data_IF_584961895437
#
_entry.id   IF_584961895437
#
_cell.length_a   1.000
_cell.length_b   1.000
_cell.length_c   1.000
_cell.angle_alpha   90.00
_cell.angle_beta   90.00
_cell.angle_gamma   90.00
#
_symmetry.space_group_name_H-M   'P 1'
#
loop_
_entity.id
_entity.type
_entity.pdbx_description
1 polymer ?
#
# COMPACT_ATOMS: atom_id res chain seq x y z
N UNK A 1 18.35 30.52 16.00
CA UNK A 1 17.65 29.10 15.81
C UNK A 1 16.27 28.92 15.97
N UNK A 2 15.16 29.70 15.28
CA UNK A 2 13.81 30.28 16.09
C UNK A 2 12.89 29.92 15.13
N UNK A 3 13.54 29.63 13.75
CA UNK A 3 12.46 29.21 12.55
C UNK A 3 12.20 27.80 11.96
N UNK A 4 12.50 26.95 12.53
CA UNK A 4 11.38 25.73 12.68
C UNK A 4 10.04 25.01 13.38
N UNK A 5 10.33 25.90 14.63
CA UNK A 5 9.16 25.55 15.31
C UNK A 5 7.83 26.29 15.03
N UNK A 6 7.84 27.32 14.35
CA UNK A 6 6.77 28.24 13.87
C UNK A 6 6.27 27.84 12.32
N UNK A 7 6.91 27.13 11.89
CA UNK A 7 6.48 26.58 10.81
C UNK A 7 5.67 24.84 10.95
N UNK A 8 6.27 24.33 11.50
CA UNK A 8 5.37 23.11 12.05
C UNK A 8 3.92 22.92 12.85
N UNK A 9 3.77 24.18 13.87
CA UNK A 9 2.79 24.97 14.22
C UNK A 9 1.69 25.67 13.72
N UNK A 10 2.17 26.38 12.26
CA UNK A 10 1.46 26.95 11.59
C UNK A 10 1.06 25.66 10.82
N UNK A 11 1.70 25.07 10.02
CA UNK A 11 0.79 23.98 8.84
C UNK A 11 -0.27 23.09 10.03
N UNK A 12 0.24 22.49 11.56
CA UNK A 12 -1.05 22.08 12.10
C UNK A 12 -2.31 22.81 12.12
N UNK A 13 -2.30 24.71 12.72
CA UNK A 13 -3.09 25.24 12.53
C UNK A 13 -4.06 25.10 11.40
N UNK A 14 -3.72 24.92 10.21
CA UNK A 14 -4.13 25.56 8.89
C UNK A 14 -4.96 23.94 8.41
N UNK A 15 -3.97 22.98 8.73
CA UNK A 15 -5.02 21.31 8.86
C UNK A 15 -6.20 21.16 9.18
N UNK A 16 -6.39 22.04 10.65
CA UNK A 16 -7.57 21.42 11.51
C UNK A 16 -8.48 22.67 11.13
N UNK A 17 -8.08 23.62 11.04
CA UNK A 17 -9.42 24.53 9.78
C UNK A 17 -9.78 24.23 8.67
N UNK A 18 -9.26 23.48 8.12
CA UNK A 18 -9.56 22.67 6.51
C UNK A 18 -10.69 21.95 7.07
N UNK A 19 -10.05 21.02 8.19
CA UNK A 19 -11.21 19.35 8.27
C UNK A 19 -12.03 20.22 9.18
N UNK A 20 -12.10 20.95 9.48
CA UNK A 20 -13.16 21.43 10.15
C UNK A 20 -14.29 22.12 8.93
N UNK A 21 -13.56 22.59 7.92
CA UNK A 21 -14.59 23.51 6.91
C UNK A 21 -15.63 22.18 6.23
N UNK A 22 -14.87 21.34 5.77
CA UNK A 22 -15.18 19.67 5.36
C UNK A 22 -16.11 19.16 6.13
N UNK A 23 -16.04 19.22 7.68
CA UNK A 23 -16.91 18.92 8.49
C UNK A 23 -18.68 19.45 8.30
N UNK A 24 -18.37 20.90 8.24
CA UNK A 24 -19.59 21.84 7.75
C UNK A 24 -19.76 21.18 6.30
N UNK A 25 -19.11 21.09 5.04
CA UNK A 25 -19.56 20.91 4.32
C UNK A 25 -20.13 19.21 4.00
N UNK A 26 -19.59 18.47 4.50
CA UNK A 26 -20.46 17.30 4.68
C UNK A 26 -21.96 16.86 5.52
N UNK A 27 -21.56 17.83 6.15
CA UNK A 27 -23.11 17.82 6.59
C UNK A 27 -24.40 18.69 6.10
N UNK A 28 -24.16 19.71 4.72
CA UNK A 28 -24.52 20.51 3.78
C UNK A 28 -25.04 19.90 2.38
N UNK A 29 -24.09 18.98 2.23
CA UNK A 29 -23.80 17.77 0.80
C UNK A 29 -24.29 16.82 1.08
N UNK A 30 -24.90 16.15 0.68
CA UNK A 30 -25.70 14.75 0.68
C UNK A 30 -24.60 13.86 0.13
N UNK A 31 -24.11 14.32 -1.20
CA UNK A 31 -22.81 13.35 -1.77
C UNK A 31 -21.76 13.66 -1.21
N UNK A 32 -21.07 14.54 -0.42
CA UNK A 32 -19.97 14.71 0.44
C UNK A 32 -19.90 14.01 1.97
N UNK A 33 -21.27 13.46 2.31
CA UNK A 33 -21.70 12.93 3.08
C UNK A 33 -22.08 11.09 3.11
N UNK A 34 -22.23 10.82 2.03
CA UNK A 34 -21.80 9.48 1.34
C UNK A 34 -20.72 9.15 1.23
N UNK A 35 -20.01 9.91 0.64
CA UNK A 35 -18.47 9.75 0.27
C UNK A 35 -17.22 9.63 1.92
N UNK A 36 -18.07 10.52 2.31
CA UNK A 36 -17.12 10.40 3.88
C UNK A 36 -17.79 9.03 4.71
N UNK A 37 -18.68 9.08 4.59
CA UNK A 37 -19.10 7.39 5.23
C UNK A 37 -18.24 6.51 4.71
N UNK A 38 -17.87 6.31 3.58
CA UNK A 38 -17.36 5.46 2.44
C UNK A 38 -16.43 5.25 2.46
N UNK A 39 -15.81 6.64 3.17
CA UNK A 39 -14.29 6.43 3.20
C UNK A 39 -13.46 6.68 4.57
N UNK A 40 -14.23 6.42 5.61
CA UNK A 40 -14.14 6.29 7.10
C UNK A 40 -14.26 4.95 7.16
N UNK A 41 -15.11 4.34 6.46
CA UNK A 41 -15.77 2.88 6.71
C UNK A 41 -14.17 2.30 6.39
N UNK A 42 -13.57 2.47 4.99
CA UNK A 42 -12.73 1.62 4.23
C UNK A 42 -11.37 2.39 5.07
N UNK A 43 -10.92 3.18 5.53
CA UNK A 43 -9.77 3.79 5.80
C UNK A 43 -9.94 2.78 8.03
N UNK A 44 -10.66 2.95 8.26
CA UNK A 44 -11.34 2.33 9.81
C UNK A 44 -10.70 0.26 9.02
N UNK A 45 -11.33 -0.40 8.48
CA UNK A 45 -10.98 -1.39 7.73
C UNK A 45 -9.61 -1.73 7.44
N UNK A 46 -8.88 -0.88 6.79
CA UNK A 46 -7.67 -0.86 6.70
C UNK A 46 -6.55 -0.61 7.35
N UNK A 47 -7.13 0.61 8.99
CA UNK A 47 -6.42 0.42 9.81
C UNK A 47 -6.19 -0.83 10.90
N UNK A 48 -7.63 -1.44 11.03
CA UNK A 48 -7.79 -2.15 11.77
C UNK A 48 -7.07 -3.44 11.57
N UNK A 49 -7.14 -3.77 10.22
CA UNK A 49 -6.45 -4.86 9.47
C UNK A 49 -5.41 -5.16 9.78
N UNK A 50 -4.44 -3.44 9.31
CA UNK A 50 -3.33 -3.66 10.11
C UNK A 50 -2.07 -3.85 11.26
N UNK A 51 -3.53 -3.27 12.04
CA UNK A 51 -3.21 -3.40 13.77
C UNK A 51 -3.30 -4.85 14.49
N UNK A 52 -4.08 -5.79 13.47
CA UNK A 52 -4.67 -6.87 14.14
C UNK A 52 -3.56 -8.16 13.40
N UNK A 53 -3.33 -8.21 11.97
CA UNK A 53 -2.46 -9.09 11.43
C UNK A 53 -0.87 -9.20 12.09
N UNK A 54 -1.30 -10.91 12.60
CA UNK A 54 0.17 -11.44 13.22
C UNK A 54 1.53 -11.31 12.46
N UNK A 55 0.87 -10.67 10.93
CA UNK A 55 2.26 -10.72 10.14
C UNK A 55 1.78 -9.30 9.47
N UNK A 56 2.19 -7.84 9.53
CA UNK A 56 2.15 -6.92 9.14
C UNK A 56 2.76 -6.79 7.79
N UNK A 57 3.68 -7.37 8.12
CA UNK A 57 4.75 -7.64 6.56
C UNK A 57 4.24 -8.47 5.38
N UNK A 58 2.85 -9.31 5.40
CA UNK A 58 2.74 -9.85 4.43
C UNK A 58 2.22 -9.42 3.41
N UNK A 59 2.03 -9.86 2.02
CA UNK A 59 1.19 -9.46 1.35
C UNK A 59 -0.40 -8.76 1.29
N UNK A 60 -0.83 -9.51 1.85
CA UNK A 60 -2.02 -9.16 2.59
C UNK A 60 -2.52 -7.51 3.13
N UNK A 61 -1.01 -7.28 3.37
CA UNK A 61 -1.21 -5.80 4.39
C UNK A 61 -1.23 -4.53 2.51
N UNK A 62 -0.19 -5.15 1.45
CA UNK A 62 -0.65 -4.70 0.35
C UNK A 62 -1.60 -4.80 -0.58
N UNK A 63 -2.45 -5.57 -0.70
CA UNK A 63 -3.62 -5.54 -1.11
C UNK A 63 -4.64 -4.44 -0.14
N UNK A 64 -4.84 -4.71 0.78
CA UNK A 64 -5.48 -4.04 1.38
C UNK A 64 -5.23 -2.09 1.12
N UNK A 65 -3.87 -1.87 1.38
CA UNK A 65 -3.66 -0.70 0.72
C UNK A 65 -4.09 -0.56 -0.28
N UNK A 66 -3.57 -1.11 -1.93
CA UNK A 66 -4.11 -0.78 -2.97
C UNK A 66 -5.22 -1.28 -3.16
N UNK A 67 -6.12 -1.68 -2.67
CA UNK A 67 -7.95 -1.81 -2.60
C UNK A 67 -8.19 -0.50 -2.01
N UNK A 68 -7.74 -0.25 -1.23
CA UNK A 68 -8.53 1.70 -0.77
C UNK A 68 -7.95 2.89 -1.60
N UNK A 69 -6.91 2.84 -1.93
CA UNK A 69 -5.92 3.71 -2.87
C UNK A 69 -7.24 3.35 -4.18
N UNK A 70 -7.24 2.72 -4.59
CA UNK A 70 -8.29 2.28 -6.25
C UNK A 70 -9.56 2.38 -5.95
N UNK A 71 -10.32 2.03 -5.23
CA UNK A 71 -11.74 2.23 -4.58
C UNK A 71 -11.67 3.96 -4.21
N UNK A 72 -11.02 4.70 -3.44
CA UNK A 72 -10.70 5.82 -3.91
C UNK A 72 -10.95 6.82 -4.92
N UNK A 73 -9.41 6.09 -5.71
CA UNK A 73 -9.53 7.03 -7.10
C UNK A 73 -10.90 6.69 -7.95
N UNK A 74 -11.48 5.61 -7.76
CA UNK A 74 -12.60 5.62 -8.44
C UNK A 74 -13.63 6.76 -8.14
N UNK A 75 -14.11 6.65 -6.73
CA UNK A 75 -14.90 7.84 -6.46
C UNK A 75 -14.15 9.16 -7.08
N UNK A 76 -12.86 9.67 -6.47
CA UNK A 76 -12.58 11.06 -7.04
C UNK A 76 -12.81 10.93 -8.21
N UNK A 77 -12.97 10.08 -9.31
CA UNK A 77 -13.05 10.23 -10.77
C UNK A 77 -14.88 10.67 -10.73
N UNK A 78 -15.80 9.72 -10.21
CA UNK A 78 -16.77 9.81 -10.35
C UNK A 78 -17.62 11.21 -10.12
N UNK A 79 -17.08 11.55 -8.81
CA UNK A 79 -17.13 13.21 -8.45
C UNK A 79 -16.69 14.44 -9.72
N UNK A 80 -15.54 13.65 -10.32
CA UNK A 80 -14.90 15.03 -11.13
C UNK A 80 -15.79 14.76 -12.28
N UNK A 81 -16.32 13.08 -12.47
CA UNK A 81 -17.23 13.55 -13.96
C UNK A 81 -18.62 13.67 -13.92
N UNK A 82 -19.39 13.58 -12.28
CA UNK A 82 -20.07 14.55 -12.50
C UNK A 82 -20.08 16.35 -12.35
N UNK A 83 -19.30 16.98 -12.06
CA UNK A 83 -19.00 17.69 -11.97
C UNK A 83 -19.68 18.94 -13.41
N UNK A 84 -20.49 19.35 -13.46
CA UNK A 84 -21.20 19.82 -14.27
C UNK A 84 -20.82 21.54 -15.06
N UNK A 85 -19.82 21.85 -14.52
CA UNK A 85 -18.95 22.91 -14.70
C UNK A 85 -18.25 22.82 -15.69
N UNK A 86 -17.80 23.97 -16.33
CA UNK A 86 -16.55 23.37 -17.30
C UNK A 86 -15.13 23.46 -16.68
N UNK A 87 -14.32 22.52 -16.42
CA UNK A 87 -13.15 22.68 -15.64
C UNK A 87 -12.12 23.32 -16.45
N UNK A 88 -12.42 23.58 -17.56
CA UNK A 88 -11.46 24.74 -18.71
C UNK A 88 -11.79 26.83 -18.00
N UNK A 89 -12.86 26.27 -17.65
CA UNK A 89 -13.13 28.19 -17.28
C UNK A 89 -13.11 28.56 -16.03
N UNK A 90 -12.67 27.35 -15.07
CA UNK A 90 -12.13 27.75 -13.60
C UNK A 90 -10.64 27.03 -13.76
N UNK A 91 -9.92 28.30 -13.77
CA UNK A 91 -8.17 28.26 -13.68
C UNK A 91 -8.30 26.99 -12.64
N UNK A 92 -8.96 27.46 -11.32
CA UNK A 92 -8.78 26.85 -9.59
C UNK A 92 -9.31 25.50 -9.51
N UNK A 93 -10.29 24.95 -10.50
CA UNK A 93 -11.01 23.61 -10.52
C UNK A 93 -9.45 22.45 -11.73
N UNK A 94 -9.03 23.32 -12.85
CA UNK A 94 -8.37 22.80 -13.82
C UNK A 94 -6.60 22.37 -12.72
N UNK A 95 -6.27 23.25 -11.40
CA UNK A 95 -5.14 23.29 -10.96
C UNK A 95 -5.13 21.79 -10.11
N UNK A 96 -6.68 21.78 -9.34
CA UNK A 96 -6.82 20.37 -9.05
C UNK A 96 -7.43 19.27 -9.24
N UNK A 97 -7.95 19.66 -10.69
CA UNK A 97 -7.54 17.65 -11.41
C UNK A 97 -6.51 17.93 -11.45
N UNK A 98 -5.46 18.65 -12.24
CA UNK A 98 -3.88 18.46 -12.45
C UNK A 98 -3.44 17.76 -11.23
N UNK A 99 -3.85 18.34 -10.19
CA UNK A 99 -2.93 17.51 -9.03
C UNK A 99 -3.66 16.32 -8.92
N UNK A 100 -4.77 15.91 -8.93
CA UNK A 100 -5.16 14.36 -8.87
C UNK A 100 -4.34 13.71 -9.81
N UNK A 101 -4.25 14.24 -11.41
CA UNK A 101 -3.46 13.40 -12.27
C UNK A 101 -2.18 13.39 -11.97
N UNK A 102 -1.46 14.24 -11.23
CA UNK A 102 -0.12 14.14 -10.62
C UNK A 102 -0.38 13.17 -9.88
N UNK A 103 -1.24 12.60 -8.43
CA UNK A 103 -1.39 11.93 -8.03
C UNK A 103 -1.57 10.52 -8.63
N UNK A 104 -2.50 10.39 -9.21
CA UNK A 104 -2.72 9.12 -9.94
C UNK A 104 -1.64 8.61 -10.58
N UNK A 105 -1.02 8.91 -11.80
CA UNK A 105 0.31 8.60 -11.76
C UNK A 105 0.59 8.03 -10.83
N UNK A 106 1.31 8.62 -9.42
CA UNK A 106 2.38 8.30 -8.45
C UNK A 106 1.57 6.74 -8.09
N UNK A 107 0.13 6.20 -7.95
CA UNK A 107 -0.05 5.69 -7.55
C UNK A 107 -0.17 4.22 -8.25
N UNK A 108 -0.37 4.48 -9.66
CA UNK A 108 0.20 3.71 -10.64
C UNK A 108 1.62 3.34 -11.07
N UNK A 109 2.60 4.31 -10.45
CA UNK A 109 4.30 4.22 -10.91
C UNK A 109 4.42 2.88 -9.71
N UNK A 110 3.20 2.87 -8.44
CA UNK A 110 3.32 1.90 -7.39
C UNK A 110 3.08 1.11 -7.86
N UNK A 111 1.85 0.57 -8.46
CA UNK A 111 1.22 -0.95 -8.70
C UNK A 111 1.95 -1.36 -9.74
N UNK A 112 2.53 -0.67 -10.61
CA UNK A 112 3.77 -1.18 -11.50
C UNK A 112 4.78 -1.63 -10.53
N UNK A 113 5.42 -0.98 -10.26
CA UNK A 113 6.34 -1.42 -9.31
C UNK A 113 6.11 -2.94 -8.39
N UNK A 114 4.85 -2.59 -7.96
CA UNK A 114 4.50 -3.89 -7.03
C UNK A 114 4.08 -5.46 -8.00
N UNK A 115 3.67 -5.01 -9.17
CA UNK A 115 3.48 -5.79 -10.04
C UNK A 115 4.44 -6.57 -10.40
N UNK A 116 5.98 -5.89 -10.72
CA UNK A 116 7.48 -6.20 -11.17
C UNK A 116 7.64 -6.89 -9.80
N UNK A 117 7.78 -6.68 -8.60
CA UNK A 117 8.00 -7.51 -7.50
C UNK A 117 7.07 -9.00 -7.07
N UNK A 118 5.85 -9.01 -7.61
CA UNK A 118 4.70 -9.59 -7.86
C UNK A 118 5.33 -10.87 -8.56
N UNK A 119 5.88 -11.19 -9.69
CA UNK A 119 6.42 -11.59 -11.06
C UNK A 119 7.54 -11.88 -10.88
N UNK A 120 8.78 -11.15 -9.71
CA UNK A 120 10.20 -12.06 -9.35
C UNK A 120 9.31 -12.97 -8.55
N UNK A 121 8.79 -12.88 -7.79
CA UNK A 121 7.65 -13.36 -6.41
C UNK A 121 7.13 -15.08 -7.23
N UNK A 122 6.66 -14.63 -8.39
CA UNK A 122 6.38 -16.54 -8.97
C UNK A 122 7.10 -17.00 -9.78
N UNK A 123 8.65 -15.91 -9.97
CA UNK A 123 9.50 -16.81 -11.37
C UNK A 123 10.47 -17.56 -9.78
N UNK A 124 10.52 -17.26 -8.66
CA UNK A 124 11.27 -17.44 -7.66
C UNK A 124 10.37 -18.98 -6.84
N UNK A 125 8.90 -18.83 -7.45
CA UNK A 125 8.16 -19.64 -6.70
C UNK A 125 8.14 -21.10 -7.44
N UNK A 126 8.55 -20.81 -8.98
CA UNK A 126 8.85 -21.86 -9.87
C UNK A 126 10.13 -22.50 -9.68
N UNK A 127 11.04 -22.04 -9.36
CA UNK A 127 12.70 -23.08 -9.44
C UNK A 127 12.09 -23.64 -7.97
N UNK A 128 11.51 -23.18 -7.11
CA UNK A 128 11.61 -24.20 -5.74
C UNK A 128 10.09 -25.20 -6.12
N UNK A 129 9.26 -24.91 -6.36
CA UNK A 129 8.46 -26.15 -7.41
C UNK A 129 9.17 -27.00 -8.17
N UNK A 130 10.23 -26.45 -9.25
CA UNK A 130 11.04 -27.63 -10.24
C UNK A 130 11.64 -28.08 -9.50
N UNK A 131 12.60 -27.96 -8.29
CA UNK A 131 13.45 -28.33 -7.47
C UNK A 131 12.70 -29.73 -6.57
N UNK A 132 11.30 -29.34 -6.07
CA UNK A 132 10.40 -30.12 -5.47
C UNK A 132 10.26 -31.06 -6.33
N UNK A 133 9.70 -30.79 -7.45
CA UNK A 133 9.81 -32.17 -8.44
C UNK A 133 11.18 -32.49 -8.70
N UNK A 134 11.75 -31.97 -8.79
CA UNK A 134 12.92 -33.08 -9.38
C UNK A 134 13.26 -34.08 -8.04
N UNK A 135 13.22 -33.46 -6.78
CA UNK A 135 13.44 -34.81 -5.69
C UNK A 135 12.19 -35.23 -5.22
N UNK A 136 11.39 -35.43 -5.86
CA UNK A 136 10.17 -36.72 -6.41
C UNK A 136 10.75 -37.53 -7.02
N UNK A 137 11.30 -37.01 -7.81
CA UNK A 137 11.58 -38.20 -9.05
C UNK A 137 13.36 -38.80 -9.00
N UNK A 138 13.88 -37.50 -8.41
CA UNK A 138 15.18 -38.19 -8.14
C UNK A 138 15.07 -39.50 -6.80
N UNK A 139 14.31 -39.30 -6.07
CA UNK A 139 14.03 -40.69 -4.39
C UNK A 139 13.36 -41.60 -4.99
N UNK A 140 12.38 -41.33 -6.51
CA UNK A 140 11.92 -42.34 -7.37
C UNK A 140 12.62 -43.75 -8.21
N UNK A 141 13.36 -42.78 -8.61
CA UNK A 141 14.62 -43.74 -9.28
C UNK A 141 15.64 -44.99 -8.86
N UNK A 142 15.86 -45.05 -7.80
CA UNK A 142 16.32 -45.71 -6.33
C UNK A 142 17.63 -46.18 -7.46
N UNK A 143 18.15 -46.03 -8.49
CA UNK A 143 19.32 -46.86 -8.99
C UNK A 143 20.60 -45.94 -9.33
N UNK A 144 20.94 -45.01 -8.63
CA UNK A 144 21.75 -43.63 -9.18
C UNK A 144 23.27 -44.07 -8.36
N UNK A 145 24.30 -43.72 -8.57
CA UNK A 145 25.23 -43.81 -7.35
C UNK A 145 25.07 -42.96 -6.32
N UNK A 146 25.47 -42.67 -5.48
CA UNK A 146 25.10 -41.97 -3.85
C UNK A 146 25.49 -40.94 -4.32
N UNK A 147 26.93 -40.56 -4.81
CA UNK A 147 27.22 -38.99 -5.09
C UNK A 147 26.46 -38.31 -6.01
N UNK A 148 25.66 -38.78 -7.20
CA UNK A 148 24.66 -37.89 -8.11
C UNK A 148 23.76 -37.86 -7.44
N UNK A 149 22.88 -37.77 -5.98
CA UNK A 149 21.47 -38.60 -5.61
C UNK A 149 21.13 -36.73 -5.55
N UNK A 150 20.51 -35.99 -5.98
CA UNK A 150 19.61 -35.17 -5.32
C UNK A 150 20.54 -33.62 -6.20
N UNK A 151 21.27 -33.74 -7.14
CA UNK A 151 21.83 -33.11 -7.45
C UNK A 151 21.12 -31.66 -8.10
N UNK A 152 19.86 -32.41 -9.04
CA UNK A 152 19.05 -31.29 -9.72
C UNK A 152 18.52 -30.41 -8.42
N UNK A 153 17.82 -31.17 -7.56
CA UNK A 153 17.07 -30.58 -6.57
C UNK A 153 18.57 -29.39 -5.55
N UNK A 154 19.13 -29.83 -5.59
CA UNK A 154 19.98 -28.89 -5.36
C UNK A 154 20.65 -27.47 -5.79
N UNK A 155 20.78 -27.66 -7.22
CA UNK A 155 20.95 -26.73 -8.15
C UNK A 155 19.43 -25.77 -8.28
N UNK A 156 18.04 -26.63 -8.16
CA UNK A 156 17.35 -25.73 -7.43
C UNK A 156 17.37 -24.99 -6.84
N UNK A 157 17.05 -25.44 -5.81
CA UNK A 157 17.65 -24.51 -4.04
C UNK A 157 18.66 -23.68 -4.27
N UNK A 158 19.64 -23.85 -5.18
CA UNK A 158 20.61 -22.93 -5.14
C UNK A 158 20.25 -21.49 -6.01
N UNK A 159 19.79 -22.05 -7.48
CA UNK A 159 19.04 -21.05 -7.71
C UNK A 159 17.60 -19.58 -7.83
N UNK A 160 16.98 -20.54 -6.43
CA UNK A 160 16.08 -19.55 -5.52
C UNK A 160 16.83 -19.12 -4.31
N UNK A 161 17.82 -19.41 -3.73
CA UNK A 161 18.62 -18.63 -3.16
C UNK A 161 19.17 -17.40 -3.98
N UNK A 162 19.74 -17.78 -5.44
CA UNK A 162 20.43 -16.65 -6.05
C UNK A 162 18.93 -15.59 -6.05
N UNK A 163 17.98 -16.64 -6.59
CA UNK A 163 17.09 -15.33 -7.14
C UNK A 163 16.77 -14.34 -6.30
N UNK A 164 16.98 -14.60 -4.77
CA UNK A 164 17.21 -13.51 -3.75
C UNK A 164 15.52 -12.80 -3.91
N UNK A 165 15.84 -11.41 -3.59
CA UNK A 165 14.50 -11.07 -2.60
C UNK A 165 13.84 -9.87 -3.56
N UNK A 166 12.57 -10.60 -4.09
CA UNK A 166 11.46 -10.14 -5.24
C UNK A 166 11.38 -8.37 -4.69
N UNK A 167 11.63 -8.24 -3.46
CA UNK A 167 11.20 -6.93 -2.73
C UNK A 167 12.51 -5.88 -2.64
N UNK A 168 12.84 -5.70 -3.92
CA UNK A 168 14.18 -4.99 -3.83
C UNK A 168 14.22 -3.84 -3.25
N UNK A 169 15.55 -2.91 -3.07
CA UNK A 169 15.63 -1.56 -2.69
C UNK A 169 14.91 -0.79 -3.89
N UNK A 170 14.85 -0.82 -4.82
CA UNK A 170 14.53 0.32 -5.72
C UNK A 170 13.15 0.11 -5.67
N UNK A 171 12.48 -1.54 -5.27
CA UNK A 171 10.70 -0.79 -5.23
C UNK A 171 10.34 0.15 -4.15
N UNK A 172 11.35 0.42 -2.89
CA UNK A 172 10.72 0.77 -1.68
C UNK A 172 11.54 2.66 -1.96
N UNK A 173 12.35 2.67 -3.22
CA UNK A 173 12.63 4.08 -3.48
C UNK A 173 11.37 4.77 -3.96
N UNK A 174 10.58 3.90 -5.07
CA UNK A 174 9.39 3.72 -5.56
C UNK A 174 8.42 4.50 -4.47
N UNK A 175 8.58 3.29 -3.97
CA UNK A 175 7.02 3.62 -2.62
C UNK A 175 7.55 4.78 -1.60
N UNK A 176 8.91 5.40 -1.61
CA UNK A 176 9.49 6.53 -0.84
C UNK A 176 8.86 7.93 -1.63
N UNK A 177 9.04 7.68 -3.13
CA UNK A 177 8.63 8.38 -4.11
C UNK A 177 7.15 9.00 -3.76
N UNK A 178 6.35 7.88 -3.97
CA UNK A 178 4.77 7.76 -3.85
C UNK A 178 4.38 8.60 -2.47
N UNK A 179 5.07 8.67 -1.39
CA UNK A 179 4.46 8.80 -0.03
C UNK A 179 5.03 10.30 -0.16
N UNK A 180 6.49 10.44 -1.04
CA UNK A 180 6.64 12.00 -0.44
C UNK A 180 5.80 12.64 -1.36
N UNK A 181 4.97 12.52 -2.78
CA UNK A 181 4.33 12.96 -3.32
C UNK A 181 2.99 13.17 -2.67
N UNK A 182 2.39 12.24 -2.25
CA UNK A 182 1.10 12.22 -1.72
C UNK A 182 1.06 13.20 -0.37
N UNK A 183 2.51 13.61 0.55
CA UNK A 183 2.59 14.80 1.58
C UNK A 183 2.50 15.84 0.36
N UNK A 184 3.19 15.96 -0.30
CA UNK A 184 3.49 17.56 -1.46
C UNK A 184 2.09 17.86 -1.96
N UNK A 185 0.94 16.99 -2.48
CA UNK A 185 0.05 17.37 -2.88
C UNK A 185 -1.26 17.22 -1.60
N UNK A 186 -0.83 17.04 -0.50
CA UNK A 186 -1.31 17.13 0.51
C UNK A 186 -1.52 18.64 0.98
N UNK A 187 0.05 19.13 0.85
CA UNK A 187 0.53 20.15 1.13
C UNK A 187 0.13 21.39 0.03
N UNK A 188 0.06 20.85 -0.95
CA UNK A 188 -0.70 21.70 -2.09
C UNK A 188 -1.72 22.42 -1.76
N UNK A 189 -3.04 21.01 -1.78
CA UNK A 189 -4.32 21.17 -1.42
C UNK A 189 -4.77 21.70 0.08
N UNK A 190 -3.79 21.85 1.08
CA UNK A 190 -4.27 22.52 2.05
C UNK A 190 -3.74 23.99 1.78
N UNK A 191 -2.94 24.47 0.92
CA UNK A 191 -2.73 26.01 0.82
C UNK A 191 -3.82 26.03 -0.01
N UNK A 192 -3.89 25.29 -0.59
CA UNK A 192 -5.12 25.68 -2.65
C UNK A 192 -6.36 25.97 -2.04
N UNK A 193 -7.22 25.20 -0.95
CA UNK A 193 -8.29 25.10 -0.04
C UNK A 193 -8.14 26.49 0.68
N UNK A 194 -7.49 27.36 1.30
CA UNK A 194 -7.40 28.57 1.84
C UNK A 194 -7.77 29.64 0.52
N UNK A 195 -7.28 29.02 -0.60
CA UNK A 195 -7.47 30.45 -1.60
C UNK A 195 -8.62 30.30 -2.31
N UNK A 196 -9.16 28.99 -2.39
CA UNK A 196 -10.44 28.21 -2.67
C UNK A 196 -11.92 28.99 -1.82
N UNK A 197 -11.57 28.46 -0.44
CA UNK A 197 -12.31 28.90 0.74
C UNK A 197 -12.70 30.96 0.79
N UNK A 198 -12.17 31.30 0.34
CA UNK A 198 -12.28 32.51 -0.53
C UNK A 198 -13.18 33.02 -1.86
N UNK A 199 -13.06 32.39 -2.45
CA UNK A 199 -13.55 32.17 -4.11
C UNK A 199 -14.71 31.56 -4.44
N UNK A 200 -14.41 30.20 -3.97
CA UNK A 200 -15.45 29.32 -4.13
C UNK A 200 -17.06 29.48 -3.16
N UNK A 201 -17.27 30.40 -2.33
CA UNK A 201 -17.92 30.57 -1.72
C UNK A 201 -19.54 30.44 -2.25
N UNK A 202 -19.55 30.86 -3.46
CA UNK A 202 -20.90 30.76 -4.41
C UNK A 202 -21.00 29.35 -5.09
N UNK A 203 -19.64 28.70 -5.49
CA UNK A 203 -20.10 27.51 -6.37
C UNK A 203 -19.96 26.27 -5.83
N UNK A 204 -21.22 25.41 -5.68
CA UNK A 204 -21.50 24.16 -5.30
C UNK A 204 -20.57 23.23 -5.27
N UNK A 205 -20.62 22.84 -6.48
CA UNK A 205 -19.91 22.13 -7.10
C UNK A 205 -18.06 22.07 -7.17
N UNK A 206 -17.85 22.84 -7.29
CA UNK A 206 -16.27 22.87 -6.66
C UNK A 206 -15.96 22.80 -5.29
N UNK A 207 -16.86 23.49 -4.11
CA UNK A 207 -16.79 22.93 -3.20
C UNK A 207 -16.57 20.87 -3.11
N UNK A 208 -17.67 20.82 -3.66
CA UNK A 208 -17.62 19.20 -3.54
C UNK A 208 -16.04 18.82 -4.03
N UNK A 209 -15.86 19.04 -4.83
CA UNK A 209 -14.85 18.73 -5.69
C UNK A 209 -13.58 18.73 -4.93
N UNK A 210 -13.28 20.16 -4.00
CA UNK A 210 -12.16 20.39 -3.78
C UNK A 210 -12.05 19.49 -2.50
N UNK A 211 -13.25 19.27 -1.80
CA UNK A 211 -13.48 18.92 -0.31
C UNK A 211 -13.30 17.01 -0.56
N UNK A 212 -13.58 16.50 -2.17
CA UNK A 212 -13.00 15.38 -1.83
C UNK A 212 -11.47 14.79 -2.22
N UNK A 213 -11.36 16.25 -3.11
CA UNK A 213 -9.47 16.04 -3.35
C UNK A 213 -8.99 15.86 -2.15
N UNK A 214 -9.24 16.87 -1.19
CA UNK A 214 -8.52 17.18 0.03
C UNK A 214 -8.80 16.30 0.95
N UNK A 215 -9.24 15.27 1.03
CA UNK A 215 -9.79 14.29 2.44
C UNK A 215 -9.34 13.25 1.65
N UNK A 216 -9.50 12.43 0.68
CA UNK A 216 -8.70 11.95 -0.13
C UNK A 216 -7.15 11.74 -0.15
N UNK A 217 -6.67 13.04 -0.47
CA UNK A 217 -4.86 13.06 -0.02
C UNK A 217 -4.63 12.81 1.46
N UNK A 218 -5.43 13.51 2.07
CA UNK A 218 -5.62 13.65 3.31
C UNK A 218 -5.55 11.93 4.21
N UNK A 219 -6.05 11.13 3.66
CA UNK A 219 -6.20 9.55 4.12
C UNK A 219 -4.87 9.12 3.12
N UNK A 220 -4.58 8.78 1.77
CA UNK A 220 -3.98 8.24 1.59
C UNK A 220 -2.32 8.43 1.94
N UNK A 221 -1.96 9.69 2.48
CA UNK A 221 -0.79 10.12 3.03
C UNK A 221 -1.12 9.54 4.41
N UNK A 222 -2.54 9.13 5.36
CA UNK A 222 -2.44 8.13 6.44
C UNK A 222 -2.26 6.88 6.26
N UNK A 223 -2.62 6.17 5.17
CA UNK A 223 -2.55 5.03 5.24
C UNK A 223 -1.20 4.59 4.66
N UNK A 224 -0.58 5.20 3.72
CA UNK A 224 0.83 4.80 3.30
C UNK A 224 1.33 5.18 4.56
N UNK A 225 1.58 6.29 5.67
CA UNK A 225 1.94 5.53 7.17
C UNK A 225 2.00 5.21 8.10
N UNK A 226 0.70 4.81 8.12
CA UNK A 226 0.14 3.71 9.12
C UNK A 226 0.66 2.64 7.82
N UNK A 227 0.87 1.91 6.47
CA UNK A 227 1.44 1.01 6.77
C UNK A 227 3.26 1.06 7.00
N UNK A 228 3.78 2.22 6.67
CA UNK A 228 5.23 2.46 7.09
C UNK A 228 5.24 2.39 8.49
N UNK A 229 3.96 2.77 9.27
CA UNK A 229 3.95 2.41 11.19
C UNK A 229 3.87 0.80 11.47
N UNK A 230 3.34 0.27 10.74
CA UNK A 230 2.65 -1.36 10.91
C UNK A 230 4.31 -1.62 10.88
N UNK A 231 4.69 -1.59 9.73
CA UNK A 231 5.90 -2.09 9.49
C UNK A 231 7.50 -2.09 10.80
N UNK A 232 7.24 -0.56 11.04
CA UNK A 232 8.63 -0.01 11.79
C UNK A 232 8.13 -0.35 13.24
N UNK A 233 6.65 0.12 13.56
CA UNK A 233 6.37 -0.01 15.08
C UNK A 233 5.02 -0.60 15.23
N UNK A 234 4.63 -2.25 15.11
CA UNK A 234 3.34 -2.69 15.03
C UNK A 234 2.14 -1.78 16.30
N UNK A 235 3.16 -2.16 17.90
CA UNK A 235 2.80 -1.53 18.78
C UNK A 235 1.59 0.37 18.72
N UNK A 236 2.19 0.82 17.95
CA UNK A 236 1.85 2.23 17.41
C UNK A 236 0.48 2.21 17.01
N UNK A 237 0.07 1.13 15.47
CA UNK A 237 -0.43 0.86 14.96
C UNK A 237 -1.83 -0.02 15.46
N UNK A 238 -1.15 -0.90 16.41
CA UNK A 238 -2.70 -1.56 17.59
C UNK A 238 -2.97 -0.02 18.37
N UNK A 239 -2.25 0.35 18.86
CA UNK A 239 -2.97 1.95 19.85
C UNK A 239 -3.87 2.52 19.02
N UNK A 240 -2.99 3.07 17.87
CA UNK A 240 -4.17 3.71 16.86
C UNK A 240 -5.04 3.04 16.60
N UNK A 241 -5.20 1.66 16.30
CA UNK A 241 -6.55 1.17 16.06
C UNK A 241 -7.48 0.92 17.19
N UNK A 242 -7.09 0.55 18.21
CA UNK A 242 -7.56 0.25 19.27
C UNK A 242 -8.42 1.67 19.91
N UNK A 243 -7.88 3.02 19.67
CA UNK A 243 -8.61 4.14 19.84
C UNK A 243 -9.74 4.66 18.90
N UNK A 244 -9.19 3.69 17.63
CA UNK A 244 -10.56 4.35 16.60
C UNK A 244 -12.11 4.28 17.33
N UNK A 245 -12.81 5.35 17.23
CA UNK A 245 -14.11 4.51 17.76
C UNK A 245 -14.82 3.95 16.75
N UNK A 246 -15.88 2.99 17.63
CA UNK A 246 -16.78 2.18 17.31
C UNK A 246 -17.78 3.47 16.21
N UNK A 247 -18.77 3.06 15.18
CA UNK A 247 -19.11 4.28 14.20
C UNK A 247 -20.10 5.37 15.17
N UNK A 248 -19.93 6.65 15.67
CA UNK A 248 -20.38 7.21 16.47
C UNK A 248 -19.19 8.25 16.15
N UNK A 249 -19.47 9.01 15.23
CA UNK A 249 -18.42 9.79 14.85
C UNK A 249 -19.31 10.71 14.17
N UNK A 250 -19.78 12.41 14.31
CA UNK A 250 -20.19 13.49 13.02
C UNK A 250 -19.33 13.00 12.27
N UNK A 251 -19.95 13.48 10.77
CA UNK A 251 -19.52 13.31 9.60
C UNK A 251 -18.84 14.40 9.32
N UNK A 252 -17.02 14.01 8.69
CA UNK A 252 -16.35 14.94 8.62
C UNK A 252 -14.91 14.85 9.66
N UNK A 253 -15.41 14.67 10.96
CA UNK A 253 -14.98 14.76 12.65
C UNK A 253 -13.60 13.79 12.45
N UNK A 254 -13.84 12.61 12.12
CA UNK A 254 -13.18 11.40 12.04
C UNK A 254 -11.98 11.08 11.13
N UNK A 255 -11.46 12.27 10.23
CA UNK A 255 -10.56 13.09 9.70
C UNK A 255 -9.35 13.56 10.63
N UNK A 256 -9.98 14.80 11.25
CA UNK A 256 -9.46 15.78 12.72
C UNK A 256 -8.86 14.13 13.25
N UNK A 257 -9.83 13.63 14.51
CA UNK A 257 -9.56 12.60 15.20
C UNK A 257 -8.72 11.52 14.78
N UNK A 258 -8.45 11.26 13.77
CA UNK A 258 -7.53 10.06 13.56
C UNK A 258 -6.00 10.73 13.06
N UNK A 259 -5.99 12.03 12.56
CA UNK A 259 -4.89 13.06 12.32
C UNK A 259 -4.47 13.23 13.44
N UNK A 260 -4.95 13.75 14.79
CA UNK A 260 -4.24 14.13 15.91
C UNK A 260 -3.44 12.61 16.70
N UNK A 261 -4.25 11.51 16.93
CA UNK A 261 -3.77 10.48 17.29
C UNK A 261 -2.38 9.90 16.70
N UNK A 262 -2.59 9.90 15.09
CA UNK A 262 -1.18 9.77 14.33
C UNK A 262 -0.68 10.39 15.06
N UNK A 263 -0.54 11.99 14.71
CA UNK A 263 0.54 12.98 15.48
C UNK A 263 1.20 12.59 16.90
N UNK A 264 0.04 11.74 17.62
CA UNK A 264 0.02 11.33 19.25
C UNK A 264 1.18 10.50 19.07
N UNK A 265 0.87 9.13 18.23
CA UNK A 265 1.26 8.22 18.43
C UNK A 265 3.21 8.30 17.76
N UNK A 266 3.28 8.91 17.09
CA UNK A 266 4.41 9.39 16.60
C UNK A 266 5.36 10.09 17.05
N UNK A 267 4.60 11.34 17.88
CA UNK A 267 5.53 11.63 18.72
C UNK A 267 5.98 11.03 19.59
N UNK A 268 5.31 10.35 20.25
CA UNK A 268 5.90 9.37 21.08
C UNK A 268 7.25 8.11 20.69
N UNK A 269 6.93 7.73 19.32
CA UNK A 269 7.57 7.30 18.43
C UNK A 269 9.40 7.69 18.07
N UNK A 270 9.23 8.80 17.94
CA UNK A 270 10.35 9.75 17.33
C UNK A 270 11.68 9.89 18.29
N UNK A 271 12.10 9.27 19.44
CA UNK A 271 12.96 9.07 20.10
C UNK A 271 13.67 7.79 20.00
N UNK A 272 13.40 6.83 19.14
CA UNK A 272 13.82 5.73 19.38
C UNK A 272 13.80 4.72 17.64
N UNK A 273 12.96 5.76 17.40
CA UNK A 273 13.04 4.72 15.79
C UNK A 273 13.76 5.46 14.55
N UNK A 274 14.29 6.63 14.68
CA UNK A 274 14.59 7.46 13.29
C UNK A 274 16.09 7.14 13.26
N UNK A 275 17.03 6.06 12.76
CA UNK A 275 18.36 5.31 12.83
C UNK A 275 18.53 4.30 12.69
N UNK A 276 17.74 3.39 13.40
CA UNK A 276 17.98 2.07 13.16
C UNK A 276 17.22 1.32 12.27
N UNK A 277 15.62 1.55 11.77
CA UNK A 277 14.76 1.33 11.04
C UNK A 277 15.01 1.50 9.54
N UNK A 278 15.46 2.47 8.91
CA UNK A 278 15.43 3.02 7.86
C UNK A 278 15.90 1.89 6.07
N UNK A 279 17.01 1.00 7.09
CA UNK A 279 17.76 -0.11 6.26
C UNK A 279 17.13 -1.62 6.18
N UNK A 280 16.10 -1.87 7.34
CA UNK A 280 15.50 -2.83 7.84
C UNK A 280 13.84 -3.39 7.06
N UNK A 281 13.68 -2.17 6.41
CA UNK A 281 12.25 -1.75 6.26
C UNK A 281 10.98 -2.50 6.07
N UNK A 282 11.42 -3.74 5.24
CA UNK A 282 10.39 -4.14 4.49
C UNK A 282 11.24 -5.38 4.32
N UNK A 283 10.91 -6.80 5.12
CA UNK A 283 10.88 -7.51 4.06
C UNK A 283 9.71 -8.56 4.15
N UNK A 284 9.31 -9.34 3.11
CA UNK A 284 7.70 -9.97 3.24
C UNK A 284 8.16 -11.00 3.82
N UNK A 285 7.42 -11.51 5.07
CA UNK A 285 7.66 -12.49 6.09
C UNK A 285 7.50 -13.27 5.38
N UNK A 286 6.44 -14.02 4.24
CA UNK A 286 6.13 -15.00 3.77
C UNK A 286 7.12 -15.46 3.08
N UNK A 287 7.28 -14.59 2.35
CA UNK A 287 9.10 -14.84 1.67
C UNK A 287 10.15 -15.45 2.18
N UNK A 288 10.13 -14.83 3.17
CA UNK A 288 11.69 -14.93 4.50
C UNK A 288 11.49 -16.36 4.94
N UNK A 289 9.96 -16.81 5.34
CA UNK A 289 9.51 -17.81 5.65
C UNK A 289 10.20 -19.28 5.32
N UNK A 290 9.80 -19.02 3.72
CA UNK A 290 10.34 -20.22 2.65
C UNK A 290 12.26 -19.96 2.79
N UNK A 291 12.34 -19.09 2.44
CA UNK A 291 13.94 -18.86 2.28
C UNK A 291 14.93 -19.85 3.98
N UNK A 292 14.31 -19.30 5.21
CA UNK A 292 15.20 -20.02 6.31
C UNK A 292 14.70 -21.42 5.80
N UNK A 293 13.37 -21.96 5.27
CA UNK A 293 13.30 -23.76 5.26
C UNK A 293 13.98 -24.16 4.44
N UNK A 294 14.98 -23.40 3.13
CA UNK A 294 14.94 -23.58 1.90
C UNK A 294 16.72 -23.91 1.90
N UNK A 295 16.79 -23.16 3.40
CA UNK A 295 18.68 -22.78 3.54
C UNK A 295 19.00 -24.04 4.53
N UNK A 296 17.75 -24.54 5.46
CA UNK A 296 17.64 -25.43 6.19
C UNK A 296 17.74 -26.89 5.66
N UNK A 297 16.95 -27.02 4.28
CA UNK A 297 16.98 -28.12 3.37
C UNK A 297 18.36 -28.55 2.26
N UNK A 298 19.10 -27.23 2.70
CA UNK A 298 20.08 -27.26 1.48
C UNK A 298 20.82 -28.10 2.84
N UNK A 299 21.43 -27.63 3.92
CA UNK A 299 22.41 -28.72 4.70
C UNK A 299 21.92 -29.30 5.43
N UNK A 300 20.18 -30.00 4.92
CA UNK A 300 20.02 -31.35 5.58
C UNK A 300 20.10 -31.95 3.82
N UNK A 301 20.15 -31.57 3.15
CA UNK A 301 20.92 -32.35 1.64
C UNK A 301 21.90 -32.26 1.76
N UNK A 302 23.48 -31.63 2.18
CA UNK A 302 24.89 -31.91 2.48
C UNK A 302 24.75 -32.95 3.65
N UNK A 303 24.10 -33.04 4.50
CA UNK A 303 23.86 -33.89 5.93
C UNK A 303 23.52 -35.15 5.47
N UNK A 304 22.47 -35.83 4.43
CA UNK A 304 21.99 -36.56 3.76
C UNK A 304 22.63 -37.64 3.08
N UNK A 305 23.40 -36.98 2.19
CA UNK A 305 24.42 -37.53 1.96
C UNK A 305 25.35 -38.25 2.32
N UNK A 306 25.48 -38.12 3.72
CA UNK A 306 26.26 -38.79 4.64
C UNK A 306 25.52 -39.83 5.77
N UNK A 307 24.79 -39.52 6.01
CA UNK A 307 23.81 -40.05 6.93
C UNK A 307 22.09 -40.35 6.39
N UNK A 308 21.36 -41.30 6.11
CA UNK A 308 20.34 -41.39 5.51
C UNK A 308 19.20 -41.67 6.79
N UNK A 309 19.57 -41.51 7.75
CA UNK A 309 18.14 -41.79 9.02
C UNK A 309 17.67 -40.40 8.80
N UNK A 310 18.19 -39.01 8.51
CA UNK A 310 17.76 -37.73 8.19
C UNK A 310 16.56 -37.60 6.53
N UNK A 311 16.35 -38.36 6.11
CA UNK A 311 15.18 -38.75 5.38
C UNK A 311 14.13 -38.32 4.95
N UNK A 312 13.24 -39.01 6.41
CA UNK A 312 11.91 -38.22 6.80
C UNK A 312 12.15 -37.17 7.25
N UNK A 313 13.54 -36.37 8.22
CA UNK A 313 12.79 -34.94 8.11
C UNK A 313 13.53 -34.06 6.98
N UNK A 314 13.98 -34.37 5.76
CA UNK A 314 13.92 -33.81 4.76
C UNK A 314 12.54 -33.51 3.81
N UNK A 315 11.82 -35.00 3.62
CA UNK A 315 10.52 -34.58 3.57
C UNK A 315 9.44 -34.07 4.22
N UNK A 316 9.23 -33.84 4.97
CA UNK A 316 8.94 -32.98 6.51
C UNK A 316 9.19 -31.88 6.08
N UNK A 317 10.45 -31.28 5.64
CA UNK A 317 10.78 -29.95 5.59
C UNK A 317 10.59 -29.32 4.01
N UNK A 318 9.97 -30.69 3.09
CA UNK A 318 9.82 -30.63 1.50
C UNK A 318 8.31 -30.17 1.56
N UNK A 319 7.15 -30.63 2.62
CA UNK A 319 6.21 -30.89 2.77
C UNK A 319 5.69 -29.80 3.16
N UNK A 320 6.50 -29.00 4.46
CA UNK A 320 6.27 -27.69 5.03
C UNK A 320 6.41 -26.62 3.86
N UNK A 321 7.54 -26.67 2.85
CA UNK A 321 7.81 -25.69 1.71
C UNK A 321 6.54 -25.49 0.93
N UNK A 322 6.13 -26.43 0.46
CA UNK A 322 4.92 -26.74 -0.40
C UNK A 322 3.39 -26.26 0.08
N UNK A 323 3.30 -26.22 1.78
CA UNK A 323 2.46 -25.76 2.12
C UNK A 323 2.23 -24.16 2.25
N UNK A 324 3.59 -24.05 2.64
CA UNK A 324 3.73 -22.58 2.58
C UNK A 324 3.62 -21.86 1.28
N UNK A 325 4.25 -22.29 0.72
CA UNK A 325 4.13 -21.60 -0.87
C UNK A 325 2.95 -21.82 -1.64
N UNK A 326 2.18 -22.76 -1.34
CA UNK A 326 0.73 -22.27 -1.98
C UNK A 326 -0.13 -21.46 -1.45
N UNK A 327 0.25 -21.16 -0.24
CA UNK A 327 -0.69 -20.25 0.31
C UNK A 327 -0.46 -18.58 0.39
N UNK A 328 1.27 -18.48 -0.12
CA UNK A 328 1.96 -17.73 -0.73
C UNK A 328 1.67 -17.73 -2.15
N UNK A 329 1.53 -17.88 -2.92
CA UNK A 329 0.98 -18.18 -4.34
C UNK A 329 -0.57 -17.68 -4.59
N UNK A 330 -1.18 -18.40 -3.64
CA UNK A 330 -2.54 -17.57 -4.12
C UNK A 330 -2.71 -16.09 -3.58
N UNK A 331 -1.64 -15.59 -2.96
CA UNK A 331 -1.43 -14.51 -2.00
C UNK A 331 -1.42 -13.56 -3.33
N UNK A 332 -0.19 -14.07 -4.17
CA UNK A 332 0.74 -12.91 -4.97
C UNK A 332 -0.11 -13.22 -6.42
N UNK A 333 -1.41 -13.89 -6.48
CA UNK A 333 -1.84 -14.47 -7.68
C UNK A 333 -3.24 -12.76 -7.32
N UNK A 334 -3.80 -13.45 -6.32
CA UNK A 334 -5.02 -12.23 -5.44
C UNK A 334 -4.25 -10.85 -5.52
N UNK A 335 -3.22 -10.80 -5.35
CA UNK A 335 -2.31 -9.03 -5.56
C UNK A 335 -2.06 -8.78 -6.78
N UNK A 336 -1.80 -9.44 -7.56
CA UNK A 336 -1.39 -8.89 -9.02
C UNK A 336 -2.31 -8.91 -10.09
N UNK A 337 -3.43 -9.31 -9.55
CA UNK A 337 -4.69 -9.43 -10.32
C UNK A 337 -5.03 -7.89 -9.54
N UNK A 338 -5.00 -7.96 -8.40
CA UNK A 338 -5.49 -6.27 -7.89
C UNK A 338 -5.19 -4.97 -8.46
N UNK A 339 -3.60 -5.27 -8.54
CA UNK A 339 -2.43 -4.03 -8.95
C UNK A 339 -2.75 -4.12 -10.30
N UNK A 340 -3.14 -4.66 -11.40
CA UNK A 340 -2.81 -4.77 -12.36
C UNK A 340 -4.65 -4.09 -12.84
N UNK A 341 -5.87 -4.16 -12.41
CA UNK A 341 -7.11 -3.26 -11.71
C UNK A 341 -6.65 -2.11 -11.38
N UNK A 342 -5.98 -1.92 -10.60
CA UNK A 342 -5.82 -0.51 -9.73
C UNK A 342 -5.48 0.29 -10.91
N UNK A 343 -3.91 -0.35 -11.93
CA UNK A 343 -3.62 0.27 -13.00
C UNK A 343 -4.72 0.54 -13.74
N UNK A 344 -5.36 -0.42 -14.71
CA UNK A 344 -6.11 -0.18 -15.89
C UNK A 344 -7.42 0.80 -15.26
N UNK A 345 -8.08 1.00 -14.21
CA UNK A 345 -9.12 1.53 -13.92
C UNK A 345 -8.29 3.04 -13.66
N UNK A 346 -7.12 3.17 -12.68
CA UNK A 346 -6.78 4.41 -13.11
C UNK A 346 -6.33 5.23 -14.62
N UNK A 347 -5.97 4.46 -15.48
CA UNK A 347 -5.84 4.50 -16.49
C UNK A 347 -7.07 5.28 -17.47
N UNK A 348 -8.26 4.07 -17.07
CA UNK A 348 -9.53 4.46 -17.16
C UNK A 348 -10.02 6.36 -17.16
N UNK A 349 -10.29 6.10 -15.42
CA UNK A 349 -10.80 7.38 -14.93
C UNK A 349 -10.17 8.28 -15.95
N UNK A 350 -9.15 8.45 -15.62
CA UNK A 350 -8.48 9.83 -16.48
C UNK A 350 -8.54 10.01 -17.70
N UNK A 351 -8.40 8.60 -18.48
CA UNK A 351 -9.61 8.93 -19.96
C UNK A 351 -10.51 9.22 -19.95
N UNK A 352 -11.25 8.92 -19.15
CA UNK A 352 -12.76 9.28 -19.26
C UNK A 352 -12.50 11.14 -18.74
N UNK A 353 -11.85 11.51 -17.89
CA UNK A 353 -11.76 13.27 -17.28
C UNK A 353 -11.02 13.70 -18.36
N UNK A 354 -9.77 13.56 -19.35
CA UNK A 354 -9.52 14.04 -20.23
C UNK A 354 -10.83 14.08 -20.89
N UNK A 355 -11.64 12.87 -21.82
CA UNK A 355 -12.61 13.35 -22.73
C UNK A 355 -13.35 14.26 -22.54
N UNK A 356 -14.04 14.66 -21.65
CA UNK A 356 -14.97 15.18 -21.22
C UNK A 356 -14.27 16.70 -21.03
N UNK A 357 -13.13 17.10 -20.49
CA UNK A 357 -12.55 18.36 -20.38
C UNK A 357 -12.24 18.58 -22.03
N UNK A 358 -12.05 17.70 -23.03
CA UNK A 358 -11.72 17.81 -24.17
C UNK A 358 -13.51 18.30 -25.19
N UNK A 359 -14.58 17.46 -24.49
CA UNK A 359 -15.74 17.82 -25.34
C UNK A 359 -16.40 19.16 -24.82
N UNK A 360 -15.84 19.36 -23.40
CA UNK A 360 -16.78 20.62 -23.02
C UNK A 360 -16.02 21.94 -23.70
N UNK A 361 -14.67 21.46 -24.52
CA UNK A 361 -13.92 22.79 -25.00
C UNK A 361 -14.61 22.96 -26.44
N UNK A 362 -14.82 22.15 -27.47
CA UNK A 362 -15.79 21.84 -28.37
C UNK A 362 -17.34 22.28 -28.30
N UNK A 363 -17.58 22.88 -27.62
CA UNK A 363 -19.24 23.48 -27.03
C UNK A 363 -18.85 25.07 -26.88
#
# INVERSE_FOLDING_TARGET
MGGLCCKTRRSGSQLTAQLRSYEVACKRDPILKSFDATLHERTNHVISSLATSVEIQSLGSFKKVTTCLLETNQDIAEVLLECKEDILDSPELFDLVEEYFKSSVKTMDFCTALEICLDRAKNSQLIIELAIKQFEEEVQRQDGAVENKFVKTLDGLQQFKAAGDPFTPQFFDIYESVRKQQESMFKKLISRMKKLDKKLKSVQTWRRVSNVLFVSASVSVLIFSVLAAAVAAPPAVTALAAAMPVPIGSVGNWCNTLWDRYEIALKEERGIVKLIRARTYFRINDMENVRVLVTKLQGDFETLLHAPDIFLDVKVVIDVIKRKMAVFMKSIEDLSEHAGKCRADIIEARTAILNRIRNDADQ
#
